data_IF_892944911427
#
_entry.id   IF_892944911427
#
_cell.length_a   1.000
_cell.length_b   1.000
_cell.length_c   1.000
_cell.angle_alpha   90.00
_cell.angle_beta   90.00
_cell.angle_gamma   90.00
#
_symmetry.space_group_name_H-M   'P 1'
#
loop_
_entity.id
_entity.type
_entity.pdbx_description
1 polymer ?
#
# COMPACT_ATOMS: atom_id res chain seq x y z
N UNK A 1 38.26 28.67 -30.18
CA UNK A 1 38.43 27.99 -28.67
C UNK A 1 37.19 26.70 -28.89
N UNK A 2 36.95 25.65 -29.97
CA UNK A 2 36.08 24.79 -29.62
C UNK A 2 36.42 23.37 -29.52
N UNK A 3 38.04 23.27 -30.52
CA UNK A 3 38.37 22.06 -30.87
C UNK A 3 38.86 21.01 -29.21
N UNK A 4 39.19 21.35 -28.22
CA UNK A 4 40.08 21.51 -26.80
C UNK A 4 38.54 20.24 -26.09
N UNK A 5 37.69 20.69 -25.82
CA UNK A 5 36.68 19.82 -25.35
C UNK A 5 36.13 19.02 -26.15
N UNK A 6 36.33 18.52 -27.08
CA UNK A 6 35.72 17.41 -28.10
C UNK A 6 36.23 16.41 -27.73
N UNK A 7 38.07 16.16 -27.45
CA UNK A 7 38.76 15.57 -27.53
C UNK A 7 38.63 14.78 -25.78
N UNK A 8 38.10 15.62 -24.82
CA UNK A 8 38.09 15.01 -23.33
C UNK A 8 36.68 14.28 -23.35
N UNK A 9 35.93 14.11 -23.75
CA UNK A 9 34.49 13.85 -23.67
C UNK A 9 34.75 12.07 -24.26
N UNK A 10 35.52 11.75 -25.55
CA UNK A 10 36.11 11.15 -26.02
C UNK A 10 36.47 9.63 -25.08
N UNK A 11 37.93 10.62 -24.16
CA UNK A 11 38.43 9.96 -23.65
C UNK A 11 37.43 8.89 -22.30
N UNK A 12 36.82 9.92 -21.86
CA UNK A 12 36.07 9.33 -20.48
C UNK A 12 35.31 8.08 -20.83
N UNK A 13 34.68 7.52 -22.17
CA UNK A 13 33.81 6.95 -22.16
C UNK A 13 34.44 6.02 -22.76
N UNK A 14 35.79 5.90 -23.15
CA UNK A 14 36.66 4.69 -23.20
C UNK A 14 36.82 3.69 -22.10
N UNK A 15 37.13 4.84 -21.04
CA UNK A 15 37.41 3.69 -19.27
C UNK A 15 35.91 3.41 -18.94
N UNK A 16 35.38 4.46 -18.53
CA UNK A 16 33.43 3.33 -18.35
C UNK A 16 33.31 1.87 -18.71
N UNK A 17 33.54 1.51 -20.38
CA UNK A 17 33.68 0.10 -20.94
C UNK A 17 34.18 -0.79 -20.83
N UNK A 18 35.49 -0.24 -20.52
CA UNK A 18 36.83 -1.68 -19.90
C UNK A 18 36.54 -2.02 -18.34
N UNK A 19 35.45 -1.52 -17.50
CA UNK A 19 35.23 -2.62 -16.37
C UNK A 19 34.22 -3.30 -16.08
N UNK A 20 33.51 -3.65 -17.69
CA UNK A 20 32.57 -4.67 -17.55
C UNK A 20 33.88 -5.97 -18.17
N UNK A 21 34.26 -6.42 -17.56
CA UNK A 21 34.46 -8.67 -18.15
C UNK A 21 35.27 -8.88 -17.17
N UNK A 22 35.12 -10.25 -16.20
CA UNK A 22 35.72 -11.18 -15.75
C UNK A 22 36.11 -10.81 -14.12
N UNK A 23 35.35 -12.09 -13.27
CA UNK A 23 35.52 -13.32 -13.62
C UNK A 23 34.51 -13.84 -12.05
N UNK A 24 34.70 -15.80 -12.29
CA UNK A 24 33.48 -15.84 -11.65
C UNK A 24 34.06 -16.32 -9.89
N UNK A 25 33.16 -16.45 -8.86
CA UNK A 25 33.58 -17.64 -7.49
C UNK A 25 31.82 -18.27 -7.58
N UNK A 26 31.83 -19.50 -8.16
CA UNK A 26 31.84 -20.50 -7.35
C UNK A 26 31.47 -20.66 -6.10
N UNK A 27 30.20 -21.30 -5.65
CA UNK A 27 29.95 -21.74 -4.36
C UNK A 27 29.99 -20.97 -2.88
N UNK A 28 28.57 -20.97 -2.12
CA UNK A 28 28.51 -20.65 -1.34
C UNK A 28 26.70 -20.81 -0.82
N UNK A 29 26.29 -22.43 -0.21
CA UNK A 29 25.24 -23.04 -0.26
C UNK A 29 25.30 -21.85 1.63
N UNK A 30 24.67 -20.81 1.55
CA UNK A 30 24.53 -20.06 3.35
C UNK A 30 22.96 -20.34 3.44
N UNK A 31 22.72 -21.31 4.17
CA UNK A 31 21.33 -20.92 5.38
C UNK A 31 20.24 -20.90 5.09
N UNK A 32 19.06 -21.86 5.86
CA UNK A 32 18.15 -21.46 5.46
C UNK A 32 17.96 -19.93 6.76
N UNK A 33 17.90 -18.76 6.22
CA UNK A 33 18.09 -17.22 7.09
C UNK A 33 16.26 -17.73 7.25
N UNK A 34 15.63 -17.84 8.52
CA UNK A 34 14.60 -17.88 9.09
C UNK A 34 13.71 -16.17 8.14
N UNK A 35 12.64 -16.89 7.52
CA UNK A 35 12.20 -15.52 6.52
C UNK A 35 12.03 -14.72 7.97
N UNK A 36 12.40 -13.51 8.26
CA UNK A 36 12.00 -12.90 8.80
C UNK A 36 10.37 -12.12 8.50
N UNK A 37 9.12 -12.29 9.75
CA UNK A 37 8.43 -12.04 9.31
C UNK A 37 7.66 -10.17 9.03
N UNK A 38 9.16 -9.73 8.89
CA UNK A 38 8.63 -8.20 9.31
C UNK A 38 9.84 -7.31 8.12
N UNK A 39 10.07 -7.90 6.67
CA UNK A 39 9.99 -6.89 5.62
C UNK A 39 8.68 -6.56 5.55
N UNK A 40 8.25 -6.13 6.18
CA UNK A 40 7.12 -4.93 5.43
C UNK A 40 7.49 -3.92 4.50
N UNK A 41 6.62 -4.18 3.31
CA UNK A 41 7.42 -4.11 1.88
C UNK A 41 6.94 -2.58 2.01
N UNK A 42 7.55 -1.72 2.42
CA UNK A 42 7.94 -0.22 2.32
C UNK A 42 7.97 0.47 1.24
N UNK A 43 7.13 0.33 0.45
CA UNK A 43 7.01 1.37 -1.13
C UNK A 43 7.91 2.65 -0.78
N UNK A 44 8.77 2.71 -1.53
CA UNK A 44 9.36 4.22 -1.04
C UNK A 44 8.85 5.26 -1.86
N UNK A 45 7.06 4.94 -2.17
CA UNK A 45 6.29 5.81 -3.00
C UNK A 45 4.76 5.98 -2.51
N UNK A 46 4.79 4.73 -1.30
CA UNK A 46 3.58 4.62 -0.80
C UNK A 46 3.06 6.00 0.30
N UNK A 47 1.64 6.16 0.66
CA UNK A 47 1.29 7.35 1.25
C UNK A 47 1.41 6.83 2.32
N UNK A 48 2.02 7.36 3.39
CA UNK A 48 2.35 6.93 5.30
C UNK A 48 1.07 7.11 5.85
N UNK A 49 1.20 5.60 6.68
CA UNK A 49 -0.29 5.54 7.31
C UNK A 49 -1.03 6.37 8.15
N UNK A 50 0.33 7.40 8.55
CA UNK A 50 -0.53 9.19 8.76
C UNK A 50 -1.61 9.71 7.91
N UNK A 51 -1.06 9.54 6.75
CA UNK A 51 -1.59 10.53 5.63
C UNK A 51 -2.95 9.76 5.23
N UNK A 52 -3.00 8.44 5.23
CA UNK A 52 -4.04 7.89 4.92
C UNK A 52 -5.19 8.02 5.83
N UNK A 53 -4.50 7.84 7.40
CA UNK A 53 -5.25 7.83 8.34
C UNK A 53 -5.95 9.47 8.36
N UNK A 54 -5.41 10.24 8.35
CA UNK A 54 -6.29 11.47 7.41
C UNK A 54 -6.63 11.88 6.56
N UNK A 55 -6.65 11.22 5.58
CA UNK A 55 -7.60 11.20 4.27
C UNK A 55 -8.51 10.13 4.32
N UNK A 56 -8.78 9.30 5.22
CA UNK A 56 -10.07 8.77 5.78
C UNK A 56 -11.02 9.56 6.27
N UNK A 57 -10.03 9.99 7.87
CA UNK A 57 -11.00 11.23 8.70
C UNK A 57 -11.56 12.32 7.80
N UNK A 58 -10.79 12.95 6.70
CA UNK A 58 -11.68 14.00 5.61
C UNK A 58 -12.83 13.53 5.30
N UNK A 59 -13.22 11.89 4.32
CA UNK A 59 -14.10 11.53 4.14
C UNK A 59 -15.03 11.55 4.65
N UNK A 60 -14.65 10.72 6.21
CA UNK A 60 -15.85 11.00 7.32
C UNK A 60 -16.26 11.98 7.80
N UNK A 61 -15.65 13.26 7.45
CA UNK A 61 -15.83 14.35 8.15
C UNK A 61 -17.17 15.46 7.46
N UNK A 62 -17.49 15.01 6.46
CA UNK A 62 -18.65 15.10 5.42
C UNK A 62 -20.14 14.83 6.26
N UNK A 63 -21.28 14.42 5.62
CA UNK A 63 -22.48 14.74 6.11
C UNK A 63 -23.23 14.00 6.80
N UNK A 64 -22.17 12.77 7.31
CA UNK A 64 -22.14 12.08 8.52
C UNK A 64 -21.95 12.59 9.66
N UNK A 65 -20.59 13.18 9.64
CA UNK A 65 -20.60 13.69 11.25
C UNK A 65 -21.81 14.58 11.69
N UNK A 66 -21.98 15.57 10.88
CA UNK A 66 -22.66 16.67 11.12
C UNK A 66 -24.11 16.26 11.48
N UNK A 67 -24.58 15.34 11.35
CA UNK A 67 -25.93 15.10 11.11
C UNK A 67 -25.93 14.32 12.07
N UNK A 68 -24.65 13.62 13.39
CA UNK A 68 -24.95 12.64 14.30
C UNK A 68 -25.52 13.49 15.28
N UNK A 69 -24.67 14.71 15.93
CA UNK A 69 -25.62 15.54 16.99
C UNK A 69 -27.05 15.91 16.87
N UNK A 70 -27.40 16.02 15.52
CA UNK A 70 -28.79 16.68 15.55
C UNK A 70 -29.88 15.22 15.17
N UNK A 71 -28.97 14.06 15.38
CA UNK A 71 -30.20 12.52 15.14
C UNK A 71 -29.89 12.33 16.69
N UNK A 72 -28.72 12.13 17.72
CA UNK A 72 -28.66 12.01 19.15
C UNK A 72 -29.45 12.99 20.05
N UNK A 73 -29.69 14.13 19.72
CA UNK A 73 -30.78 15.11 20.86
C UNK A 73 -32.27 14.71 20.04
N UNK A 74 -32.23 14.05 18.76
CA UNK A 74 -33.64 13.37 18.87
C UNK A 74 -34.21 11.83 19.18
N UNK A 75 -33.48 11.00 19.90
CA UNK A 75 -33.13 9.55 20.33
C UNK A 75 -33.28 9.77 21.62
N UNK A 76 -32.37 10.34 22.74
CA UNK A 76 -32.53 10.46 23.84
C UNK A 76 -30.93 10.60 24.01
N UNK A 77 -29.74 11.43 24.47
CA UNK A 77 -28.64 10.81 24.91
C UNK A 77 -28.27 10.06 25.36
N UNK A 78 -28.88 9.28 25.73
CA UNK A 78 -28.38 7.86 26.64
C UNK A 78 -28.32 6.58 25.46
N UNK A 79 -29.81 6.41 24.79
CA UNK A 79 -30.42 5.35 23.59
C UNK A 79 -29.32 5.56 22.56
N UNK A 80 -29.17 6.73 21.98
CA UNK A 80 -28.65 7.59 20.72
C UNK A 80 -26.89 7.68 21.16
N UNK A 81 -26.43 7.36 22.14
CA UNK A 81 -25.03 7.18 22.30
C UNK A 81 -24.74 5.21 22.18
N UNK A 82 -25.53 4.34 22.46
CA UNK A 82 -25.20 3.01 22.53
C UNK A 82 -25.14 2.40 21.36
N UNK A 83 -26.47 3.53 20.44
CA UNK A 83 -26.93 2.64 19.24
C UNK A 83 -25.15 3.25 18.50
N UNK A 84 -24.90 4.71 18.60
CA UNK A 84 -23.34 4.52 18.08
C UNK A 84 -22.20 3.89 18.17
N UNK A 85 -22.18 3.36 19.39
CA UNK A 85 -21.47 2.92 19.90
C UNK A 85 -21.87 1.39 18.99
N UNK A 86 -22.56 1.17 18.91
CA UNK A 86 -22.68 -0.32 18.36
C UNK A 86 -22.48 -0.45 16.75
N UNK A 87 -22.81 0.91 16.20
CA UNK A 87 -22.57 0.98 14.70
C UNK A 87 -21.36 1.12 14.49
N UNK A 88 -20.38 2.11 15.61
CA UNK A 88 -19.31 2.20 15.10
C UNK A 88 -18.16 0.90 15.47
N UNK A 89 -18.54 0.05 16.06
CA UNK A 89 -18.20 -1.27 16.27
C UNK A 89 -18.48 -2.17 15.20
N UNK A 90 -19.85 -2.16 14.64
CA UNK A 90 -20.00 -3.20 13.33
C UNK A 90 -18.99 -2.63 12.00
N UNK A 91 -19.30 -0.86 12.24
CA UNK A 91 -18.67 -0.35 11.10
C UNK A 91 -16.65 -0.46 11.36
N UNK A 92 -16.04 -0.66 12.44
CA UNK A 92 -15.07 -0.99 12.51
C UNK A 92 -14.21 -2.26 12.14
N UNK A 93 -15.49 -2.92 12.64
CA UNK A 93 -15.23 -4.94 12.05
C UNK A 93 -15.27 -4.84 10.57
N UNK A 94 -16.32 -4.23 9.69
CA UNK A 94 -16.13 -4.56 8.58
C UNK A 94 -15.04 -3.64 8.10
N UNK A 95 -14.36 -2.51 8.50
CA UNK A 95 -13.11 -1.79 7.97
C UNK A 95 -12.02 -3.06 8.18
N UNK A 96 -11.91 -3.44 9.50
CA UNK A 96 -10.99 -4.98 9.61
C UNK A 96 -11.22 -5.98 8.61
N UNK A 97 -12.01 -6.45 8.55
CA UNK A 97 -12.50 -7.17 7.03
C UNK A 97 -11.81 -7.44 6.21
N UNK A 98 -11.91 -5.95 5.81
CA UNK A 98 -12.11 -5.49 4.32
C UNK A 98 -10.10 -5.50 4.02
N UNK A 99 -9.68 -4.60 4.82
CA UNK A 99 -7.96 -4.39 4.90
C UNK A 99 -7.53 -5.80 5.41
N UNK A 100 -7.97 -6.62 6.00
CA UNK A 100 -7.50 -8.14 5.86
C UNK A 100 -7.72 -8.91 4.64
N UNK A 101 -8.73 -9.25 3.88
CA UNK A 101 -9.10 -9.82 2.60
C UNK A 101 -8.32 -8.76 1.60
N UNK A 102 -8.29 -7.54 1.71
CA UNK A 102 -6.85 -6.53 0.76
C UNK A 102 -5.18 -7.39 1.05
N UNK A 103 -5.09 -7.46 2.09
CA UNK A 103 -3.71 -8.02 2.54
C UNK A 103 -3.26 -9.49 1.67
N UNK A 104 -4.45 -10.14 2.39
CA UNK A 104 -4.54 -11.52 1.38
C UNK A 104 -4.28 -11.17 -0.13
N UNK A 105 -4.71 -10.74 -0.52
CA UNK A 105 -4.99 -10.42 -1.81
C UNK A 105 -3.15 -9.82 -2.77
N UNK A 106 -3.04 -8.76 -1.91
CA UNK A 106 -1.75 -8.34 -2.47
C UNK A 106 -0.59 -9.28 -1.87
N UNK A 107 -0.51 -9.79 -1.25
CA UNK A 107 0.47 -10.95 -0.52
C UNK A 107 0.16 -12.32 -1.93
N UNK A 108 -0.98 -12.48 -2.39
CA UNK A 108 -1.24 -13.58 -3.34
C UNK A 108 -0.67 -13.48 -4.35
N UNK A 109 -1.27 -12.16 -5.24
CA UNK A 109 -0.55 -11.79 -6.81
C UNK A 109 0.48 -10.40 -6.34
N UNK A 110 1.67 -10.76 -7.23
CA UNK A 110 2.63 -9.34 -6.86
C UNK A 110 1.94 -8.78 -8.25
N UNK A 111 0.99 -8.98 -9.07
CA UNK A 111 0.49 -7.40 -9.80
C UNK A 111 -0.16 -6.68 -9.22
N UNK A 112 -1.04 -6.74 -8.05
CA UNK A 112 -1.49 -5.57 -7.88
C UNK A 112 -0.78 -4.67 -7.09
N UNK A 113 0.70 -5.27 -6.65
CA UNK A 113 2.11 -3.97 -5.94
C UNK A 113 1.98 -2.83 -6.56
N UNK A 114 1.71 -3.03 -8.17
CA UNK A 114 2.28 -1.95 -8.39
C UNK A 114 1.21 -0.51 -9.02
N UNK A 115 0.33 -1.05 -9.38
CA UNK A 115 -0.56 -0.35 -9.68
C UNK A 115 -2.51 -1.25 -9.86
N UNK A 116 -3.19 -0.15 -8.65
CA UNK A 116 -4.42 -1.13 -8.90
C UNK A 116 -5.73 0.23 -8.27
N UNK A 117 -6.26 0.98 -9.77
CA UNK A 117 -7.05 1.94 -9.86
C UNK A 117 -7.78 1.31 -9.01
N UNK A 118 -8.84 0.29 -8.75
CA UNK A 118 -9.72 -0.13 -8.38
C UNK A 118 -9.53 -1.33 -7.28
N UNK A 119 -9.35 -0.97 -6.08
CA UNK A 119 -8.95 -2.07 -5.21
C UNK A 119 -10.35 -2.92 -5.21
N UNK A 120 -11.57 -2.50 -4.20
CA UNK A 120 -12.39 -3.15 -4.09
C UNK A 120 -13.28 -4.17 -5.06
N UNK A 121 -12.95 -3.36 -6.66
CA UNK A 121 -13.45 -4.45 -8.02
C UNK A 121 -12.53 -5.64 -7.98
N UNK A 122 -11.55 -5.34 -7.75
CA UNK A 122 -10.57 -6.39 -7.96
C UNK A 122 -10.32 -7.80 -6.49
N UNK A 123 -10.99 -7.15 -5.51
CA UNK A 123 -11.11 -7.86 -4.38
C UNK A 123 -12.69 -8.87 -4.36
N UNK A 124 -13.51 -8.47 -4.88
CA UNK A 124 -14.57 -8.88 -5.52
C UNK A 124 -14.33 -9.71 -6.43
N UNK A 125 -14.03 -9.38 -7.32
CA UNK A 125 -13.41 -10.51 -9.04
C UNK A 125 -13.12 -11.15 -8.34
N UNK A 126 -11.99 -11.61 -7.78
CA UNK A 126 -11.33 -13.27 -6.86
C UNK A 126 -11.96 -13.69 -5.98
N UNK A 127 -13.15 -12.73 -5.38
CA UNK A 127 -13.89 -13.62 -4.14
C UNK A 127 -14.37 -14.44 -5.12
N UNK A 128 -15.27 -14.00 -6.01
CA UNK A 128 -15.97 -14.78 -7.19
C UNK A 128 -15.57 -15.66 -7.78
N UNK A 129 -15.27 -17.34 -7.46
CA UNK A 129 -14.84 -17.90 -8.07
C UNK A 129 -15.13 -18.25 -9.61
N UNK A 130 -14.57 -19.42 -10.36
CA UNK A 130 -15.05 -19.13 -11.61
C UNK A 130 -16.53 -19.50 -12.11
N UNK A 131 -16.90 -18.44 -13.07
CA UNK A 131 -18.07 -18.48 -13.80
C UNK A 131 -18.41 -20.15 -13.97
N UNK A 132 -19.31 -20.49 -13.48
CA UNK A 132 -19.67 -22.25 -14.66
C UNK A 132 -20.82 -21.13 -14.91
#
# INVERSE_FOLDING_TARGET
MTREFDRKARTSKKDFKRGRSLSPSTGRMASPSVTSMTDLFKKPGGIGWFVAALFLADDMAGGGLVTLPTAMVRTDFYIGFVIFLLLWAVTMYSAYALGQSWNILVNTWSTYRVHCRKPYASIGYRAMGPKV
#
